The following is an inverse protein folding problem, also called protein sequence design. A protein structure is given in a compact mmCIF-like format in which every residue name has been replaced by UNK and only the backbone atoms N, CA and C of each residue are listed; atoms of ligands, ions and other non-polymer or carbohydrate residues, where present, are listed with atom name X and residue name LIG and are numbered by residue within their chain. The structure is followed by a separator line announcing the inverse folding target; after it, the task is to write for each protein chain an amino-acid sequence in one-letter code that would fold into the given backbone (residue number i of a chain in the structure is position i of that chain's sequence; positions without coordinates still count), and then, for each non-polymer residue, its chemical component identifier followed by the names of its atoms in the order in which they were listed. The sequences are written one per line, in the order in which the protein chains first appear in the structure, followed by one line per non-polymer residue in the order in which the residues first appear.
data_IF_109241276569
#
_entry.id   IF_109241276569
#
_cell.length_a   1.000
_cell.length_b   1.000
_cell.length_c   1.000
_cell.angle_alpha   90.00
_cell.angle_beta   90.00
_cell.angle_gamma   90.00
#
_symmetry.space_group_name_H-M   'P 1'
#
loop_
_entity.id
_entity.type
_entity.pdbx_description
1 polymer ?
#
# COMPACT_ATOMS: atom_id res chain seq x y z
N UNK A 1 -89.33 -1.29 -35.85
CA UNK A 1 -88.59 -1.87 -34.70
C UNK A 1 -87.58 -2.33 -35.51
N UNK A 2 -86.42 -1.92 -34.52
CA UNK A 2 -84.77 -2.45 -34.60
C UNK A 2 -84.25 -1.04 -35.83
N UNK A 3 -83.93 -0.14 -35.00
CA UNK A 3 -82.44 -0.12 -34.12
C UNK A 3 -81.33 0.24 -35.03
N UNK A 4 -81.00 1.93 -35.23
CA UNK A 4 -79.96 1.83 -35.77
C UNK A 4 -77.99 1.57 -34.83
N UNK A 5 -77.65 0.71 -34.82
CA UNK A 5 -76.21 0.74 -34.32
C UNK A 5 -75.12 1.84 -34.48
N UNK A 6 -74.91 2.51 -33.69
CA UNK A 6 -73.98 3.40 -33.50
C UNK A 6 -72.65 2.49 -32.94
N UNK A 7 -71.43 2.72 -34.02
CA UNK A 7 -69.85 1.91 -33.87
C UNK A 7 -69.11 3.32 -33.45
N UNK A 8 -68.80 3.27 -31.96
CA UNK A 8 -67.76 3.81 -31.03
C UNK A 8 -66.32 3.34 -31.29
N UNK A 9 -65.35 3.98 -32.03
CA UNK A 9 -64.10 3.84 -31.91
C UNK A 9 -63.85 4.11 -31.06
N UNK A 10 -63.32 3.21 -29.73
CA UNK A 10 -62.17 3.62 -28.72
C UNK A 10 -60.52 3.68 -29.22
N UNK A 11 -60.37 4.83 -29.12
CA UNK A 11 -58.88 5.39 -29.09
C UNK A 11 -58.29 4.88 -27.80
N UNK A 12 -57.30 3.60 -27.88
CA UNK A 12 -56.58 3.62 -26.65
C UNK A 12 -55.07 4.40 -26.69
N UNK A 13 -55.51 5.00 -25.85
CA UNK A 13 -53.98 6.27 -25.75
C UNK A 13 -52.95 5.10 -24.81
N UNK A 14 -52.23 4.43 -25.25
CA UNK A 14 -50.69 3.51 -24.62
C UNK A 14 -50.47 4.38 -24.04
N UNK A 15 -50.54 4.67 -22.63
CA UNK A 15 -49.48 5.85 -21.90
C UNK A 15 -48.10 4.51 -21.74
N UNK A 16 -47.07 4.61 -22.14
CA UNK A 16 -46.00 4.68 -22.29
C UNK A 16 -45.15 4.53 -20.72
N UNK A 17 -45.16 3.67 -19.70
CA UNK A 17 -44.16 3.75 -18.87
C UNK A 17 -42.78 4.26 -18.96
N UNK A 18 -42.83 5.15 -18.07
CA UNK A 18 -40.99 5.54 -17.80
C UNK A 18 -40.41 4.21 -17.59
N UNK A 19 -39.80 4.03 -18.90
CA UNK A 19 -38.32 3.28 -19.14
C UNK A 19 -37.51 3.63 -18.10
N UNK A 20 -37.06 2.76 -16.75
CA UNK A 20 -36.24 3.13 -15.98
C UNK A 20 -35.00 3.48 -16.40
N UNK A 21 -34.44 4.54 -16.24
CA UNK A 21 -33.01 4.78 -16.87
C UNK A 21 -31.88 3.35 -15.85
N UNK A 22 -31.57 2.31 -16.64
CA UNK A 22 -30.57 1.55 -16.22
C UNK A 22 -29.92 2.33 -14.99
N UNK A 23 -28.83 2.17 -14.03
CA UNK A 23 -28.14 2.22 -13.56
C UNK A 23 -26.55 1.97 -14.57
N UNK A 24 -25.90 3.84 -14.04
CA UNK A 24 -25.19 3.74 -14.90
C UNK A 24 -23.70 3.10 -14.10
N UNK A 25 -22.76 2.27 -15.14
CA UNK A 25 -21.59 1.02 -14.67
C UNK A 25 -21.16 1.94 -13.78
N UNK A 26 -20.99 0.82 -12.55
CA UNK A 26 -19.58 2.16 -11.80
C UNK A 26 -18.59 2.04 -12.35
N UNK A 27 -17.47 3.26 -12.15
CA UNK A 27 -16.19 3.80 -12.81
C UNK A 27 -15.53 2.85 -11.48
N UNK A 28 -14.44 2.07 -12.43
CA UNK A 28 -13.69 1.17 -11.94
C UNK A 28 -12.08 1.38 -11.69
N UNK A 29 -11.73 1.58 -9.98
CA UNK A 29 -10.92 2.58 -9.77
C UNK A 29 -9.55 1.24 -9.20
N UNK A 30 -8.81 1.77 -9.61
CA UNK A 30 -7.08 0.18 -9.36
C UNK A 30 -6.36 1.52 -8.08
N UNK A 31 -5.96 1.11 -7.44
CA UNK A 31 -4.97 1.75 -6.86
C UNK A 31 -3.99 0.81 -6.78
N UNK A 32 -3.15 0.79 -7.55
CA UNK A 32 -1.76 0.22 -7.96
C UNK A 32 -0.40 0.88 -7.03
N UNK A 33 0.37 -0.39 -6.75
CA UNK A 33 1.82 -0.29 -6.05
C UNK A 33 2.07 -1.17 -4.85
N UNK A 34 3.27 -0.69 -4.26
CA UNK A 34 3.98 -1.49 -3.63
C UNK A 34 2.79 -1.20 -2.53
N UNK A 35 3.93 -1.44 -1.33
CA UNK A 35 3.30 -1.59 0.72
C UNK A 35 2.84 -0.11 0.64
N UNK A 36 3.28 0.87 0.44
CA UNK A 36 2.75 2.70 0.89
C UNK A 36 0.62 1.87 0.57
N UNK A 37 0.54 1.74 -1.06
CA UNK A 37 -0.63 1.52 -1.50
C UNK A 37 -1.55 0.08 -0.68
N UNK A 38 -0.52 -0.80 -0.66
CA UNK A 38 -1.25 -1.94 0.02
C UNK A 38 -1.41 -2.15 1.53
N UNK A 39 -0.07 -2.95 1.85
CA UNK A 39 -0.73 -2.49 3.43
C UNK A 39 1.10 -2.36 3.84
N UNK A 40 1.10 -1.72 5.11
CA UNK A 40 0.08 -0.87 6.44
C UNK A 40 0.19 0.83 5.89
N UNK A 41 -1.25 1.14 6.05
CA UNK A 41 -1.76 2.10 5.72
C UNK A 41 -2.96 2.16 5.51
N UNK A 42 -3.94 3.24 5.39
CA UNK A 42 -5.50 3.57 5.20
C UNK A 42 -5.88 4.51 4.22
N UNK A 43 -4.87 5.09 3.59
CA UNK A 43 -5.38 5.78 2.80
C UNK A 43 -6.32 6.07 1.83
N UNK A 44 -6.48 4.77 1.22
CA UNK A 44 -7.39 4.03 0.34
C UNK A 44 -8.99 4.51 1.46
N UNK A 45 -9.02 4.38 1.86
CA UNK A 45 -10.13 3.94 3.03
C UNK A 45 -10.38 5.46 3.47
N UNK A 46 -9.80 6.17 3.81
CA UNK A 46 -10.11 7.96 4.02
C UNK A 46 -10.31 8.30 2.75
N UNK A 47 -9.60 7.97 1.58
CA UNK A 47 -10.31 8.31 0.50
C UNK A 47 -11.40 8.21 -0.02
N UNK A 48 -12.06 7.11 -0.40
CA UNK A 48 -13.11 6.36 -0.53
C UNK A 48 -14.22 6.42 0.20
N UNK A 49 -14.28 6.63 1.49
CA UNK A 49 -14.89 7.07 2.25
C UNK A 49 -15.53 8.94 2.02
N UNK A 50 -14.43 9.59 1.79
CA UNK A 50 -14.17 11.20 1.76
C UNK A 50 -15.15 11.11 -0.05
N UNK A 51 -14.97 10.32 -1.28
CA UNK A 51 -15.99 10.18 -2.31
C UNK A 51 -17.06 9.58 -1.78
N UNK A 52 -17.35 8.81 -1.39
CA UNK A 52 -18.79 8.35 -0.93
C UNK A 52 -19.56 9.59 -0.10
N UNK A 53 -18.57 10.21 0.67
CA UNK A 53 -19.46 11.31 1.56
C UNK A 53 -19.99 12.56 0.50
N UNK A 54 -18.86 13.00 -0.59
CA UNK A 54 -18.78 13.89 -1.56
C UNK A 54 -19.92 13.89 -2.31
N UNK A 55 -20.43 12.51 -2.83
CA UNK A 55 -21.47 12.17 -4.02
C UNK A 55 -21.10 11.31 -4.95
N UNK A 56 -19.43 11.40 -4.96
CA UNK A 56 -18.52 10.01 -5.84
C UNK A 56 -19.40 8.63 -5.05
N UNK A 57 -20.28 8.29 -5.42
CA UNK A 57 -21.16 7.18 -4.85
C UNK A 57 -21.03 5.85 -5.78
N UNK A 58 -21.43 6.25 -7.40
CA UNK A 58 -21.14 5.08 -8.41
C UNK A 58 -19.74 4.89 -8.51
N UNK A 59 -18.87 4.36 -7.81
CA UNK A 59 -17.35 4.09 -8.10
C UNK A 59 -17.46 2.53 -7.61
N UNK A 60 -16.22 1.65 -8.09
CA UNK A 60 -16.10 0.61 -7.55
C UNK A 60 -14.40 0.28 -7.62
N UNK A 61 -14.13 0.27 -6.63
CA UNK A 61 -12.31 0.05 -6.14
C UNK A 61 -12.41 -1.43 -6.66
N UNK A 62 -11.23 -1.66 -7.48
CA UNK A 62 -11.07 -2.94 -8.17
C UNK A 62 -9.16 -3.34 -8.16
N UNK A 63 -9.08 -4.61 -7.72
CA UNK A 63 -7.98 -4.94 -7.23
C UNK A 63 -7.91 -6.55 -7.39
N UNK A 64 -6.91 -7.40 -7.59
CA UNK A 64 -6.83 -8.76 -7.05
C UNK A 64 -6.59 -8.90 -5.29
N UNK A 65 -6.13 -7.95 -4.74
CA UNK A 65 -5.83 -8.44 -3.25
C UNK A 65 -7.43 -7.60 -2.92
N UNK A 66 -7.40 -8.38 -1.44
CA UNK A 66 -8.71 -7.88 -0.71
C UNK A 66 -8.33 -6.45 -0.04
N UNK A 67 -9.83 -5.57 0.91
CA UNK A 67 -9.43 -4.78 1.51
C UNK A 67 -9.28 -5.17 2.79
N UNK A 68 -7.92 -3.82 3.55
CA UNK A 68 -7.36 -4.12 4.38
C UNK A 68 -8.10 -3.73 5.36
N UNK A 69 -7.55 -3.97 6.95
CA UNK A 69 -8.51 -3.56 8.22
C UNK A 69 -8.20 -2.43 8.33
N UNK A 70 -8.80 -1.53 8.43
CA UNK A 70 -8.58 0.11 9.01
C UNK A 70 -9.53 0.49 9.89
N UNK A 71 -10.36 -0.30 10.16
CA UNK A 71 -11.25 0.11 11.28
C UNK A 71 -12.47 0.71 10.54
N UNK A 72 -13.09 1.13 9.68
CA UNK A 72 -13.84 1.31 9.14
C UNK A 72 -14.46 0.94 7.73
N UNK A 73 -15.70 0.83 7.53
CA UNK A 73 -16.09 0.10 6.75
C UNK A 73 -15.83 0.85 4.96
N UNK A 74 -15.25 0.39 4.22
CA UNK A 74 -15.17 0.76 3.08
C UNK A 74 -14.95 0.02 2.12
N UNK A 75 -14.59 0.13 0.48
CA UNK A 75 -14.55 -0.17 -0.41
C UNK A 75 -13.42 -0.29 -0.89
N UNK A 76 -12.25 -1.52 -0.81
CA UNK A 76 -10.88 -1.69 -0.15
C UNK A 76 -9.66 -2.61 -1.41
N UNK A 77 -10.56 -3.10 -2.43
CA UNK A 77 -9.97 -4.03 -3.23
C UNK A 77 -8.70 -3.24 -4.16
N UNK A 78 -7.75 -3.25 -4.07
CA UNK A 78 -6.35 -2.88 -4.49
C UNK A 78 -5.60 -3.75 -5.05
N UNK A 79 -4.60 -3.19 -5.89
CA UNK A 79 -3.58 -4.08 -6.31
C UNK A 79 -2.57 -3.07 -5.82
N UNK A 80 -1.96 -3.12 -3.97
CA UNK A 80 -1.00 -2.89 -3.46
C UNK A 80 0.11 -3.98 -2.83
N UNK A 81 1.09 -4.33 -3.57
CA UNK A 81 2.24 -5.06 -3.31
C UNK A 81 2.87 -5.06 -2.25
N UNK A 82 3.29 -5.22 -1.15
CA UNK A 82 3.85 -5.22 -0.29
C UNK A 82 5.91 -6.03 -0.74
N UNK A 83 6.85 -4.68 -0.90
CA UNK A 83 8.02 -4.95 -1.09
C UNK A 83 8.26 -5.18 -2.80
N UNK A 84 7.32 -5.37 -3.58
CA UNK A 84 7.20 -5.13 -5.22
C UNK A 84 8.37 -3.61 -5.23
N UNK A 85 8.83 -4.15 -6.59
CA UNK A 85 9.32 -3.16 -7.21
C UNK A 85 8.78 -3.29 -8.47
N UNK A 86 8.42 -1.94 -8.84
CA UNK A 86 7.64 -1.53 -10.01
C UNK A 86 8.69 -1.88 -11.56
N UNK A 87 9.92 -2.19 -11.20
CA UNK A 87 10.88 -2.81 -12.73
C UNK A 87 10.27 -3.94 -12.87
N UNK A 88 10.37 -5.21 -11.16
CA UNK A 88 9.73 -6.38 -11.61
C UNK A 88 8.70 -6.61 -11.82
N UNK A 89 7.48 -6.00 -11.20
CA UNK A 89 6.31 -6.03 -12.15
C UNK A 89 6.19 -5.76 -13.47
N UNK A 90 6.92 -4.83 -14.04
CA UNK A 90 6.51 -4.28 -15.76
C UNK A 90 7.83 -5.41 -16.18
N UNK A 91 8.89 -5.91 -15.97
CA UNK A 91 9.40 -7.27 -16.67
C UNK A 91 8.24 -8.59 -16.46
N UNK A 92 8.35 -8.52 -15.68
CA UNK A 92 7.42 -9.91 -15.43
C UNK A 92 6.11 -9.66 -15.91
N UNK A 93 5.48 -8.81 -16.32
CA UNK A 93 4.06 -8.36 -17.24
C UNK A 93 3.16 -9.01 -16.24
N UNK A 94 3.11 -8.93 -15.03
CA UNK A 94 2.25 -9.02 -14.05
C UNK A 94 0.91 -8.24 -13.58
N UNK A 95 0.89 -6.96 -14.35
CA UNK A 95 0.29 -6.27 -14.59
C UNK A 95 -1.11 -6.80 -15.28
N UNK A 96 -0.56 -7.22 -16.60
CA UNK A 96 -1.51 -7.76 -17.61
C UNK A 96 -2.27 -8.62 -17.33
N UNK A 97 -2.00 -9.88 -15.97
CA UNK A 97 -3.24 -10.27 -15.46
C UNK A 97 -4.16 -9.46 -14.53
N UNK A 98 -3.77 -8.79 -13.60
CA UNK A 98 -4.24 -7.56 -12.79
C UNK A 98 -5.46 -7.22 -13.53
N UNK A 99 -4.92 -6.60 -14.84
CA UNK A 99 -5.81 -5.99 -15.37
C UNK A 99 -7.43 -6.32 -16.35
N UNK A 100 -6.49 -7.94 -16.54
CA UNK A 100 -8.02 -8.73 -17.27
C UNK A 100 -8.96 -8.65 -16.34
N UNK A 101 -8.49 -9.45 -15.13
CA UNK A 101 -9.35 -9.66 -13.95
C UNK A 101 -10.14 -8.14 -13.32
N UNK A 102 -9.61 -7.76 -13.76
CA UNK A 102 -10.64 -6.38 -13.01
C UNK A 102 -10.60 -5.16 -13.82
N UNK A 103 -9.86 -4.92 -14.95
CA UNK A 103 -10.68 -3.98 -16.13
C UNK A 103 -10.80 -2.63 -15.84
N UNK A 104 -9.72 -1.77 -15.18
CA UNK A 104 -9.91 -0.24 -14.36
C UNK A 104 -10.06 0.52 -15.19
N UNK A 105 -10.80 1.24 -15.21
CA UNK A 105 -11.18 2.42 -16.06
C UNK A 105 -10.13 3.86 -15.65
N UNK A 106 -9.52 3.29 -14.16
CA UNK A 106 -9.00 4.90 -13.51
C UNK A 106 -7.63 3.97 -12.70
N UNK A 107 -6.22 4.28 -12.69
CA UNK A 107 -5.13 3.63 -12.02
C UNK A 107 -5.01 5.07 -10.95
N UNK A 108 -4.91 4.80 -9.90
CA UNK A 108 -4.25 5.58 -9.23
C UNK A 108 -2.53 4.73 -8.93
N UNK A 109 -1.61 4.72 -9.38
CA UNK A 109 -0.38 4.83 -9.29
C UNK A 109 0.74 5.26 -8.22
N UNK A 110 0.76 4.80 -7.25
CA UNK A 110 1.75 4.90 -6.36
C UNK A 110 2.80 3.87 -6.23
N UNK A 111 3.83 3.97 -6.88
CA UNK A 111 4.91 3.38 -6.92
C UNK A 111 6.36 3.69 -7.27
N UNK A 112 7.01 2.57 -7.55
CA UNK A 112 9.13 3.01 -7.50
C UNK A 112 9.81 2.85 -5.53
N UNK A 113 9.22 3.06 -4.80
CA UNK A 113 9.58 3.68 -3.04
C UNK A 113 10.61 2.21 -3.48
N UNK A 114 10.23 0.79 -3.47
CA UNK A 114 11.24 -0.26 -3.07
C UNK A 114 12.13 -0.02 -4.70
N UNK A 115 12.32 0.37 -5.85
CA UNK A 115 13.37 0.52 -6.72
C UNK A 115 14.07 1.68 -6.61
N UNK A 116 14.12 2.83 -5.53
CA UNK A 116 14.69 4.17 -5.05
C UNK A 116 15.34 3.29 -4.09
N UNK A 117 14.53 2.84 -3.28
CA UNK A 117 15.62 1.92 -1.81
C UNK A 117 16.58 1.11 -2.89
N UNK A 118 16.39 0.70 -3.62
CA UNK A 118 17.25 -0.64 -4.23
C UNK A 118 18.64 0.10 -4.74
N UNK A 119 17.85 1.36 -4.95
CA UNK A 119 19.27 2.25 -6.06
C UNK A 119 19.53 1.83 -7.22
N UNK A 120 17.64 2.06 -7.83
CA UNK A 120 17.83 1.73 -9.10
C UNK A 120 18.16 2.68 -9.95
N UNK A 121 18.39 3.24 -11.09
CA UNK A 121 18.75 4.29 -11.98
C UNK A 121 17.09 4.40 -12.09
N UNK A 122 17.02 6.23 -12.42
CA UNK A 122 15.93 6.45 -12.49
C UNK A 122 15.42 6.39 -13.70
N UNK A 123 16.17 6.14 -15.20
CA UNK A 123 15.60 5.64 -16.26
C UNK A 123 15.54 4.15 -16.47
N UNK A 124 16.03 3.85 -15.38
CA UNK A 124 15.26 2.09 -15.24
C UNK A 124 14.06 2.02 -14.91
N UNK A 125 13.70 2.94 -13.53
CA UNK A 125 11.89 3.07 -13.27
C UNK A 125 11.30 3.86 -13.96
N UNK A 126 11.34 4.70 -14.62
CA UNK A 126 10.76 5.43 -15.87
C UNK A 126 10.28 4.46 -17.08
N UNK A 127 11.51 3.62 -17.62
CA UNK A 127 11.36 2.63 -18.69
C UNK A 127 10.27 1.42 -18.04
N UNK A 128 10.50 0.96 -17.04
CA UNK A 128 9.30 0.45 -16.06
C UNK A 128 7.89 1.08 -16.25
N UNK A 129 7.70 2.47 -16.19
CA UNK A 129 6.71 3.07 -15.78
C UNK A 129 5.93 2.84 -16.89
N UNK A 130 6.83 3.37 -18.03
CA UNK A 130 6.16 3.36 -19.10
C UNK A 130 5.52 2.39 -20.27
N UNK A 131 6.34 0.91 -19.42
CA UNK A 131 6.00 -0.48 -19.65
C UNK A 131 4.52 -0.78 -19.05
N UNK A 132 4.38 -0.16 -17.89
CA UNK A 132 3.20 -0.28 -17.20
C UNK A 132 2.09 0.40 -18.12
N UNK A 133 2.10 1.65 -18.06
CA UNK A 133 1.51 2.72 -19.04
C UNK A 133 0.36 1.93 -20.33
N UNK A 134 1.76 1.39 -21.18
CA UNK A 134 1.55 1.06 -22.24
C UNK A 134 0.84 -0.48 -21.85
N UNK A 135 0.82 -1.39 -20.85
CA UNK A 135 0.19 -2.44 -20.37
C UNK A 135 -1.23 -1.76 -20.16
N UNK A 136 -1.44 -0.73 -19.41
CA UNK A 136 -2.53 -0.25 -18.94
C UNK A 136 -3.46 0.36 -20.51
N UNK A 137 -3.04 1.09 -21.57
CA UNK A 137 -3.92 1.20 -22.58
C UNK A 137 -3.75 0.23 -23.57
N UNK A 138 -3.09 -0.62 -23.60
CA UNK A 138 -3.34 -2.12 -24.47
C UNK A 138 -4.80 -3.04 -23.71
N UNK A 139 -5.22 -3.20 -22.13
CA UNK A 139 -6.07 -3.41 -21.51
C UNK A 139 -7.26 -2.22 -21.75
N UNK A 140 -7.28 -0.81 -21.89
CA UNK A 140 -8.17 0.00 -21.97
C UNK A 140 -7.55 1.26 -22.48
N UNK A 141 -7.54 1.58 -24.23
CA UNK A 141 -7.31 2.95 -24.93
C UNK A 141 -6.89 4.25 -24.05
N UNK A 142 -8.89 4.25 -23.14
CA UNK A 142 -8.95 5.58 -22.85
C UNK A 142 -8.68 5.65 -21.44
N UNK A 143 -7.23 4.93 -21.22
CA UNK A 143 -7.57 4.69 -19.57
C UNK A 143 -6.56 5.76 -18.63
N UNK A 144 -7.35 6.44 -17.72
CA UNK A 144 -7.04 7.35 -16.93
C UNK A 144 -5.84 7.45 -15.93
N UNK A 145 -4.76 8.03 -16.05
CA UNK A 145 -4.30 7.30 -15.00
C UNK A 145 -3.63 8.69 -14.52
N UNK A 146 -3.12 8.00 -13.09
CA UNK A 146 -2.87 9.13 -12.03
C UNK A 146 -1.73 8.63 -11.42
N UNK A 147 -0.07 9.72 -11.60
CA UNK A 147 0.97 9.05 -11.25
C UNK A 147 1.43 9.97 -10.20
N UNK A 148 1.36 9.18 -9.04
CA UNK A 148 2.18 10.08 -7.77
C UNK A 148 3.52 10.19 -8.22
N UNK A 149 4.31 11.47 -7.67
CA UNK A 149 5.75 11.67 -7.33
C UNK A 149 5.51 10.61 -5.73
N UNK A 150 6.13 10.04 -5.67
CA UNK A 150 6.00 9.71 -4.08
C UNK A 150 6.29 10.16 -3.25
N UNK A 151 5.67 9.97 -1.89
CA UNK A 151 6.02 10.53 -0.48
C UNK A 151 7.67 10.37 -0.14
N UNK A 152 7.77 11.27 0.44
CA UNK A 152 9.67 11.12 0.98
C UNK A 152 9.57 10.08 2.04
N UNK A 153 10.89 9.54 1.52
CA UNK A 153 11.52 8.20 2.49
C UNK A 153 12.59 8.71 3.20
N UNK A 154 12.59 8.42 4.43
CA UNK A 154 14.10 8.93 4.84
C UNK A 154 13.75 7.76 6.67
N UNK A 155 14.03 6.71 6.05
CA UNK A 155 14.85 5.20 7.23
C UNK A 155 16.14 5.20 7.74
N UNK A 156 16.08 5.46 8.48
CA UNK A 156 17.28 4.93 9.64
C UNK A 156 18.74 4.31 8.40
N UNK A 157 17.68 3.13 8.08
CA UNK A 157 19.24 2.23 6.77
C UNK A 157 19.32 2.63 5.46
N UNK A 158 18.68 3.81 5.11
CA UNK A 158 19.20 4.47 3.79
C UNK A 158 19.57 5.98 4.37
N UNK A 159 20.42 6.21 4.04
CA UNK A 159 20.88 7.52 3.90
C UNK A 159 20.86 8.67 3.26
N UNK A 160 21.19 7.38 2.04
CA UNK A 160 20.61 8.24 0.30
C UNK A 160 19.06 8.48 -0.02
N UNK A 161 18.20 7.73 0.97
CA UNK A 161 16.89 7.47 0.15
C UNK A 161 15.96 8.30 -0.07
N UNK A 162 16.22 9.56 0.67
CA UNK A 162 15.48 10.59 0.72
C UNK A 162 16.35 11.77 -0.49
N UNK A 163 17.54 11.92 -0.69
CA UNK A 163 17.96 12.35 -1.64
C UNK A 163 17.23 11.62 -3.19
N UNK A 164 17.59 10.22 -2.96
CA UNK A 164 16.81 9.55 -4.82
C UNK A 164 15.59 9.86 -4.99
N UNK A 165 15.03 9.90 -3.61
CA UNK A 165 13.11 10.56 -4.02
C UNK A 165 13.06 11.35 -4.62
N UNK A 166 14.05 12.85 -4.09
CA UNK A 166 13.70 13.86 -4.63
C UNK A 166 14.25 13.55 -6.56
N UNK A 167 15.56 12.84 -6.65
CA UNK A 167 15.97 12.48 -7.95
C UNK A 167 14.54 12.15 -8.68
N UNK A 168 14.21 10.90 -8.15
CA UNK A 168 12.94 10.42 -9.19
C UNK A 168 12.15 11.30 -9.43
N UNK A 169 11.56 11.71 -8.20
CA UNK A 169 9.94 12.85 -8.47
C UNK A 169 10.42 13.83 -9.13
N UNK A 170 11.63 14.82 -9.83
CA UNK A 170 11.92 15.79 -10.45
C UNK A 170 11.50 14.86 -11.37
N UNK A 171 12.17 13.38 -11.90
CA UNK A 171 12.00 13.27 -13.31
C UNK A 171 10.67 12.56 -14.18
N UNK A 172 9.73 12.61 -12.80
CA UNK A 172 8.29 11.92 -13.16
C UNK A 172 7.50 13.01 -14.22
N UNK A 173 7.61 14.35 -13.75
CA UNK A 173 6.68 15.49 -14.82
C UNK A 173 6.90 15.63 -16.25
N UNK A 174 8.78 15.31 -16.35
CA UNK A 174 9.08 15.46 -17.98
C UNK A 174 9.06 14.21 -18.19
N UNK A 175 8.41 12.76 -17.75
CA UNK A 175 8.22 11.61 -18.44
C UNK A 175 6.85 11.49 -18.54
N UNK A 176 5.63 11.76 -17.54
CA UNK A 176 4.65 12.45 -17.43
C UNK A 176 3.80 12.59 -18.63
N UNK A 177 4.64 13.76 -19.04
CA UNK A 177 4.28 14.93 -20.27
C UNK A 177 4.97 14.27 -21.47
N UNK A 178 5.79 13.70 -21.44
CA UNK A 178 6.26 12.65 -23.22
C UNK A 178 5.49 11.48 -23.25
N UNK A 179 4.54 10.91 -22.39
CA UNK A 179 3.97 9.80 -22.34
C UNK A 179 2.58 10.09 -22.56
N UNK A 180 1.72 10.92 -21.73
CA UNK A 180 0.30 11.46 -21.78
C UNK A 180 -0.40 11.65 -22.78
N UNK A 181 -1.46 11.76 -23.24
CA UNK A 181 -2.45 11.69 -24.66
C UNK A 181 -3.74 12.17 -24.46
N UNK A 182 -4.52 12.67 -25.02
CA UNK A 182 -5.72 13.41 -24.97
C UNK A 182 -6.57 11.83 -24.92
N UNK A 183 -6.61 10.72 -25.47
CA UNK A 183 -7.36 9.76 -25.41
C UNK A 183 -7.02 8.76 -23.72
N UNK A 184 -5.74 8.86 -22.89
CA UNK A 184 -5.49 8.43 -21.76
C UNK A 184 -4.68 9.49 -21.22
N UNK A 185 -4.95 10.39 -20.53
CA UNK A 185 -4.19 11.32 -19.79
C UNK A 185 -3.86 10.39 -18.90
N UNK A 186 -2.39 11.32 -18.92
CA UNK A 186 -1.59 11.22 -17.59
C UNK A 186 -1.04 12.20 -16.69
N UNK A 187 -2.04 12.74 -14.71
CA UNK A 187 -2.10 13.61 -14.19
C UNK A 187 -0.97 12.81 -13.20
N UNK A 188 -0.05 14.05 -12.89
CA UNK A 188 0.78 13.87 -12.02
C UNK A 188 0.53 14.27 -10.85
N UNK A 189 0.34 13.03 -9.82
CA UNK A 189 -0.22 13.84 -8.37
C UNK A 189 0.74 14.13 -6.99
N UNK A 190 1.35 15.59 -6.90
CA UNK A 190 1.94 15.57 -5.88
C UNK A 190 2.09 15.07 -4.47
N UNK A 191 2.29 13.46 -3.83
CA UNK A 191 2.50 13.21 -2.58
C UNK A 191 3.17 13.84 -1.78
N UNK A 192 4.32 14.39 -2.08
CA UNK A 192 5.70 14.60 -2.07
C UNK A 192 6.13 15.94 -1.01
N UNK A 193 5.23 17.53 -1.66
CA UNK A 193 4.96 18.64 -1.11
C UNK A 193 4.22 18.68 0.03
N UNK A 194 4.66 18.96 1.54
CA UNK A 194 4.24 18.96 2.50
C UNK A 194 4.18 17.79 3.31
N UNK A 195 4.84 16.74 3.22
CA UNK A 195 5.10 15.30 3.47
C UNK A 195 6.19 15.28 4.66
N UNK A 196 6.11 15.26 5.66
CA UNK A 196 7.19 15.46 6.41
C UNK A 196 7.18 13.44 6.96
N UNK A 197 8.04 13.07 7.01
CA UNK A 197 8.49 11.32 7.05
C UNK A 197 8.47 11.54 8.47
N UNK A 198 9.05 12.02 9.58
CA UNK A 198 9.18 12.57 11.30
C UNK A 198 7.75 11.91 11.82
N UNK A 199 7.01 13.23 11.09
CA UNK A 199 5.42 12.98 11.42
C UNK A 199 4.61 12.15 10.81
N UNK A 200 4.65 12.15 9.75
CA UNK A 200 3.63 11.40 9.19
C UNK A 200 3.83 9.84 8.43
N UNK A 201 4.18 9.49 9.25
CA UNK A 201 5.38 7.82 8.90
C UNK A 201 5.52 7.98 10.14
N UNK A 202 5.31 6.07 10.58
CA UNK A 202 5.70 5.62 11.48
C UNK A 202 7.33 4.66 11.59
N UNK A 203 7.94 4.57 10.63
CA UNK A 203 8.61 4.46 10.33
C UNK A 203 9.89 4.74 9.34
N UNK A 204 9.33 6.10 8.75
CA UNK A 204 10.15 6.71 7.99
C UNK A 204 9.87 6.51 6.28
N UNK A 205 8.72 5.66 6.05
CA UNK A 205 8.51 5.58 4.83
C UNK A 205 7.16 5.02 4.69
N UNK A 206 6.94 4.70 5.51
CA UNK A 206 5.09 4.25 5.54
C UNK A 206 4.13 5.19 6.01
N UNK A 207 3.11 5.69 5.43
CA UNK A 207 2.60 6.75 6.35
C UNK A 207 1.35 6.27 7.64
N UNK A 208 1.60 7.01 8.53
CA UNK A 208 0.41 6.57 9.54
C UNK A 208 -0.88 7.44 9.31
N UNK A 209 -1.85 7.80 10.30
CA UNK A 209 -3.21 8.10 10.04
C UNK A 209 -3.07 9.66 9.57
N UNK A 210 -2.24 10.40 9.99
CA UNK A 210 -2.04 12.06 9.66
C UNK A 210 -1.08 12.00 7.95
N UNK A 211 -0.33 11.24 7.50
CA UNK A 211 0.36 10.81 6.07
C UNK A 211 -1.29 10.31 5.63
N UNK A 212 -1.83 9.10 5.82
CA UNK A 212 -3.21 8.71 5.50
C UNK A 212 -3.25 9.93 4.83
N UNK A 213 -4.07 10.94 5.84
CA UNK A 213 -5.07 12.38 5.32
C UNK A 213 -4.49 12.63 4.43
N UNK A 214 -3.05 12.86 4.47
CA UNK A 214 -2.15 14.07 2.92
C UNK A 214 -2.50 13.54 2.02
N UNK A 215 -2.04 11.90 2.19
CA UNK A 215 -2.22 11.19 0.64
C UNK A 215 -3.62 11.57 0.10
N UNK A 216 -4.80 11.06 0.88
CA UNK A 216 -5.93 11.17 0.42
C UNK A 216 -6.28 12.29 -0.38
N UNK A 217 -5.93 13.53 0.53
CA UNK A 217 -5.88 15.20 0.70
C UNK A 217 -5.43 15.98 -1.06
N UNK A 218 -4.65 14.94 -1.22
CA UNK A 218 -3.78 15.08 -2.55
C UNK A 218 -4.09 14.22 -3.61
N UNK A 219 -4.56 12.88 -3.66
CA UNK A 219 -5.18 12.01 -4.27
C UNK A 219 -7.22 12.47 -5.11
N UNK A 220 -7.45 13.04 -3.83
CA UNK A 220 -8.90 13.52 -3.86
C UNK A 220 -9.39 14.88 -5.22
N UNK A 221 -8.50 15.73 -5.14
CA UNK A 221 -8.92 16.58 -6.29
C UNK A 221 -8.70 15.83 -7.47
N UNK A 222 -7.87 15.13 -8.03
CA UNK A 222 -7.14 14.59 -9.46
C UNK A 222 -8.26 13.67 -9.65
N UNK A 223 -8.08 12.50 -8.70
CA UNK A 223 -9.22 11.81 -9.04
C UNK A 223 -10.87 12.35 -9.76
N UNK A 224 -11.29 12.98 -8.18
CA UNK A 224 -12.99 13.28 -8.95
C UNK A 224 -12.74 14.68 -10.06
N UNK A 225 -11.85 15.17 -10.93
CA UNK A 225 -11.18 15.79 -12.04
C UNK A 225 -11.18 14.40 -12.95
N UNK A 226 -10.82 13.36 -12.78
CA UNK A 226 -10.12 12.67 -13.65
C UNK A 226 -12.02 11.39 -13.98
N UNK A 227 -12.40 11.34 -12.71
CA UNK A 227 -13.97 10.58 -12.68
C UNK A 227 -14.96 11.72 -13.65
N UNK A 228 -14.79 13.11 -13.12
CA UNK A 228 -15.75 14.02 -14.24
C UNK A 228 -15.66 14.22 -15.95
N UNK A 229 -14.16 13.82 -16.38
CA UNK A 229 -13.94 14.10 -17.52
C UNK A 229 -13.07 15.28 -18.09
N UNK A 230 -12.59 15.62 -16.48
CA UNK A 230 -11.91 16.81 -16.72
C UNK A 230 -10.81 17.03 -16.37
N UNK A 231 -9.87 16.83 -17.41
CA UNK A 231 -8.46 16.81 -17.03
C UNK A 231 -8.27 18.29 -16.21
N UNK A 232 -7.47 17.86 -14.81
CA UNK A 232 -7.47 18.96 -14.22
C UNK A 232 -5.85 20.04 -14.32
N UNK A 233 -6.45 21.46 -14.73
CA UNK A 233 -4.60 22.38 -14.95
C UNK A 233 -4.11 22.39 -13.84
N UNK A 234 -3.02 21.91 -13.63
CA UNK A 234 -2.09 22.27 -12.50
C UNK A 234 -2.14 23.35 -11.64
N UNK A 235 -2.89 23.27 -10.48
CA UNK A 235 -2.58 24.67 -9.43
C UNK A 235 -1.31 25.16 -9.85
N UNK A 236 -1.43 26.71 -9.24
CA UNK A 236 -0.81 27.52 -9.37
C UNK A 236 0.25 26.93 -7.81
N UNK A 237 1.31 26.80 -7.99
CA UNK A 237 2.32 26.72 -6.56
C UNK A 237 1.93 27.68 -5.49
N UNK A 238 1.53 27.57 -4.38
CA UNK A 238 1.69 28.73 -3.28
C UNK A 238 2.71 29.12 -2.90
N UNK A 239 3.01 30.57 -3.02
CA UNK A 239 4.09 31.52 -3.26
C UNK A 239 4.32 31.01 -1.67
N UNK A 240 5.71 31.26 -1.37
CA UNK A 240 6.21 31.66 0.26
C UNK A 240 5.65 32.56 1.35
N UNK A 241 5.20 32.03 2.23
CA UNK A 241 5.48 32.93 3.08
C UNK A 241 5.66 32.82 5.00
N UNK A 242 6.26 33.74 5.60
CA UNK A 242 7.76 33.46 6.30
C UNK A 242 7.39 32.83 7.60
N UNK A 243 9.18 32.53 7.41
CA UNK A 243 9.47 32.24 8.85
C UNK A 243 9.18 33.27 9.87
N UNK A 244 9.12 32.98 11.44
CA UNK A 244 9.48 33.24 12.34
C UNK A 244 10.94 32.54 13.17
N UNK A 245 11.75 33.47 13.70
CA UNK A 245 13.13 32.79 14.57
C UNK A 245 12.70 32.23 16.14
N UNK A 246 13.42 31.58 16.47
CA UNK A 246 14.36 31.34 17.58
C UNK A 246 13.44 31.65 18.91
N UNK A 247 13.80 30.68 20.30
CA UNK A 247 13.88 30.08 21.66
C UNK A 247 13.91 31.44 22.32
N UNK A 248 13.46 30.89 23.96
CA UNK A 248 14.80 30.03 24.20
C UNK A 248 13.72 29.45 25.89
N UNK A 249 15.33 28.19 26.12
CA UNK A 249 14.78 27.23 27.60
C UNK A 249 14.77 27.86 28.86
N UNK A 250 14.58 27.52 30.02
CA UNK A 250 14.87 26.89 30.74
C UNK A 250 14.36 26.22 32.31
N UNK A 251 15.43 25.15 32.36
CA UNK A 251 15.46 24.85 34.10
C UNK A 251 14.35 23.85 34.64
N UNK A 252 15.40 22.50 34.96
CA UNK A 252 14.75 21.62 36.10
C UNK A 252 15.44 21.75 37.28
N UNK A 253 15.77 20.79 38.37
CA UNK A 253 14.52 20.17 39.12
C UNK A 253 13.94 20.34 40.75
N UNK A 254 13.75 19.31 41.89
CA UNK A 254 14.71 18.95 42.22
C UNK A 254 14.02 17.43 43.06
N UNK A 255 14.39 16.58 43.49
CA UNK A 255 14.30 15.23 43.63
C UNK A 255 13.56 14.59 45.67
N UNK A 256 13.18 13.71 45.61
CA UNK A 256 13.31 12.80 46.86
C UNK A 256 13.35 11.41 47.00
N UNK A 257 13.66 10.70 47.85
CA UNK A 257 14.44 9.19 47.82
C UNK A 257 13.27 8.09 48.89
N UNK A 258 14.23 7.13 49.07
CA UNK A 258 13.93 5.64 48.82
C UNK A 258 13.12 4.64 49.71
N UNK A 259 12.64 3.82 49.58
CA UNK A 259 13.20 2.01 50.56
C UNK A 259 11.90 1.50 50.03
N UNK A 260 11.96 -0.27 50.90
CA UNK A 260 12.91 -1.30 50.69
C UNK A 260 12.77 -2.44 50.01
N UNK A 261 13.69 -3.47 49.88
CA UNK A 261 13.75 -4.64 49.02
C UNK A 261 13.60 -5.69 49.88
N UNK A 262 13.23 -6.96 48.96
CA UNK A 262 13.27 -8.09 49.67
C UNK A 262 14.29 -9.54 48.39
N UNK A 263 14.93 -10.11 49.62
CA UNK A 263 15.90 -11.18 48.60
C UNK A 263 15.19 -12.29 48.02
N UNK A 264 16.47 -12.98 47.16
CA UNK A 264 15.81 -14.47 45.85
C UNK A 264 16.05 -15.42 46.20
N UNK A 265 15.05 -16.29 45.34
CA UNK A 265 15.65 -17.51 44.86
C UNK A 265 15.19 -18.03 43.67
N UNK A 266 16.24 -19.10 43.22
CA UNK A 266 16.58 -18.80 42.17
C UNK A 266 15.90 -19.68 40.56
N UNK A 267 16.84 -19.10 39.39
CA UNK A 267 16.68 -19.54 37.89
C UNK A 267 16.14 -20.91 37.52
N UNK A 268 15.44 -20.86 36.43
CA UNK A 268 16.07 -20.99 35.21
C UNK A 268 16.18 -19.75 34.06
N UNK A 269 17.16 -19.29 33.34
CA UNK A 269 17.51 -18.00 32.70
C UNK A 269 16.52 -17.66 31.17
N UNK A 270 15.68 -17.27 31.49
CA UNK A 270 15.18 -16.29 30.34
C UNK A 270 14.42 -15.27 30.88
N UNK A 271 14.73 -14.16 30.00
CA UNK A 271 14.00 -12.32 30.72
C UNK A 271 13.27 -12.55 31.38
N UNK A 272 13.01 -12.50 32.67
CA UNK A 272 11.39 -12.60 33.53
C UNK A 272 10.07 -11.22 32.42
N UNK A 273 9.34 -11.94 31.50
CA UNK A 273 8.61 -11.25 31.41
C UNK A 273 8.39 -11.18 29.58
N UNK A 274 9.74 -11.43 29.38
CA UNK A 274 9.66 -11.53 27.76
C UNK A 274 9.40 -12.63 27.10
N UNK A 275 8.43 -12.55 26.18
CA UNK A 275 7.74 -13.33 25.08
C UNK A 275 7.24 -12.82 23.72
N UNK A 276 7.44 -14.27 23.08
CA UNK A 276 7.65 -13.97 21.50
C UNK A 276 6.84 -15.22 20.59
N UNK A 277 6.39 -14.78 20.16
CA UNK A 277 5.22 -15.61 19.79
C UNK A 277 5.47 -15.64 17.47
N UNK A 278 5.22 -16.43 16.67
CA UNK A 278 5.15 -15.81 15.33
C UNK A 278 4.24 -16.73 14.39
N UNK A 279 3.61 -16.04 13.92
CA UNK A 279 2.41 -17.18 12.85
C UNK A 279 2.91 -17.23 11.09
N UNK A 280 3.05 -18.30 10.49
CA UNK A 280 3.71 -18.17 9.26
C UNK A 280 2.59 -18.94 8.40
N UNK A 281 2.36 -17.88 7.21
CA UNK A 281 1.40 -17.72 6.33
C UNK A 281 1.52 -17.83 5.08
N UNK A 282 1.63 -18.93 3.95
CA UNK A 282 1.64 -18.51 2.82
C UNK A 282 0.25 -17.56 2.10
N UNK A 283 0.80 -16.55 1.64
CA UNK A 283 -0.10 -15.76 1.38
C UNK A 283 -0.43 -15.32 -0.13
N UNK A 284 1.00 -16.09 -0.91
CA UNK A 284 0.95 -16.47 -2.54
C UNK A 284 1.37 -17.35 -2.99
N UNK A 285 0.68 -18.23 -4.05
CA UNK A 285 1.72 -19.76 -4.47
C UNK A 285 1.11 -19.53 -5.91
N UNK A 286 2.26 -20.22 -6.59
CA UNK A 286 2.09 -20.27 -8.21
C UNK A 286 2.88 -21.91 -8.74
N UNK A 287 2.49 -22.07 -9.89
CA UNK A 287 3.84 -23.17 -10.22
C UNK A 287 4.90 -22.84 -9.65
N UNK A 288 5.72 -23.74 -8.76
CA UNK A 288 7.06 -23.44 -9.01
C UNK A 288 7.95 -22.26 -7.91
N UNK A 289 6.31 -21.26 -7.39
CA UNK A 289 6.78 -20.83 -5.94
C UNK A 289 6.07 -20.09 -5.30
N UNK A 290 6.05 -19.58 -4.19
CA UNK A 290 5.60 -18.84 -3.11
C UNK A 290 6.32 -17.72 -2.38
N UNK A 291 5.22 -16.93 -1.63
CA UNK A 291 5.42 -15.71 -1.10
C UNK A 291 5.03 -16.46 0.23
N UNK A 292 6.09 -16.05 1.30
CA UNK A 292 5.94 -16.55 2.67
C UNK A 292 6.17 -15.33 3.47
N UNK A 293 4.94 -15.39 4.96
CA UNK A 293 5.03 -14.09 5.94
C UNK A 293 5.14 -14.97 6.79
N UNK A 294 6.03 -14.45 8.07
CA UNK A 294 6.14 -14.68 9.01
C UNK A 294 5.30 -13.50 10.24
N UNK A 295 4.61 -13.75 10.88
CA UNK A 295 3.67 -12.51 11.57
C UNK A 295 4.30 -12.50 12.74
N UNK A 296 5.41 -11.76 13.46
CA UNK A 296 5.83 -11.67 14.56
C UNK A 296 5.18 -11.10 15.57
N UNK A 297 5.25 -11.62 17.03
CA UNK A 297 4.53 -10.79 17.95
C UNK A 297 5.11 -10.91 19.41
N UNK A 298 5.29 -9.93 20.47
CA UNK A 298 5.58 -10.11 21.45
C UNK A 298 4.28 -10.19 22.55
N UNK A 299 4.01 -11.40 22.89
CA UNK A 299 2.82 -11.60 24.09
C UNK A 299 3.20 -11.57 25.42
N UNK A 300 4.30 -11.37 25.74
CA UNK A 300 4.99 -10.83 26.79
C UNK A 300 4.69 -9.51 27.88
N UNK A 301 5.07 -9.19 28.58
CA UNK A 301 4.63 -8.22 29.83
C UNK A 301 5.82 -7.51 29.71
N UNK A 302 6.63 -7.55 28.81
CA UNK A 302 7.98 -6.30 28.74
C UNK A 302 8.47 -6.17 27.57
N UNK A 303 8.90 -5.35 27.29
CA UNK A 303 9.41 -4.80 25.74
C UNK A 303 10.37 -6.20 25.23
N UNK A 304 10.73 -6.46 23.87
CA UNK A 304 11.62 -7.67 23.26
C UNK A 304 12.93 -6.18 22.74
N UNK A 305 14.01 -6.54 22.30
CA UNK A 305 15.05 -5.79 21.73
C UNK A 305 15.29 -6.46 20.34
N UNK A 306 14.70 -7.27 20.39
CA UNK A 306 14.90 -8.25 19.06
C UNK A 306 14.22 -9.56 18.98
N UNK A 307 13.89 -10.44 17.80
CA UNK A 307 13.44 -11.49 17.83
C UNK A 307 14.02 -12.57 16.74
N UNK A 308 14.02 -13.63 16.68
CA UNK A 308 14.21 -14.56 16.24
C UNK A 308 13.81 -15.71 15.64
N UNK A 309 13.25 -16.07 15.00
CA UNK A 309 12.08 -17.28 13.98
C UNK A 309 13.13 -18.10 13.16
N UNK A 310 13.14 -19.55 13.97
CA UNK A 310 13.82 -20.52 13.22
C UNK A 310 12.79 -21.24 12.98
N UNK A 311 12.30 -22.10 11.43
CA UNK A 311 12.00 -23.07 11.14
C UNK A 311 12.59 -24.30 9.87
N UNK A 312 12.18 -25.63 9.56
CA UNK A 312 12.75 -26.18 8.90
C UNK A 312 11.56 -26.62 7.96
N UNK A 313 11.81 -26.30 6.31
CA UNK A 313 11.11 -26.18 5.34
C UNK A 313 10.72 -27.98 4.54
N UNK A 314 9.94 -28.35 4.94
CA UNK A 314 9.60 -29.96 4.88
C UNK A 314 9.41 -30.40 3.63
N UNK A 315 10.04 -29.38 2.31
CA UNK A 315 9.79 -30.06 1.02
C UNK A 315 11.10 -29.36 0.04
N UNK A 316 11.60 -29.37 0.59
CA UNK A 316 13.23 -28.89 -0.35
C UNK A 316 12.47 -27.32 -0.46
N UNK A 317 11.81 -26.60 -0.03
CA UNK A 317 11.64 -25.20 -0.40
C UNK A 317 13.03 -24.12 -0.47
N UNK A 318 13.30 -23.36 -1.33
CA UNK A 318 14.36 -22.47 -1.16
C UNK A 318 13.97 -21.29 -0.93
N UNK A 319 14.64 -20.23 -0.62
CA UNK A 319 14.42 -18.65 -0.45
C UNK A 319 15.13 -18.09 -1.72
N UNK A 320 14.39 -17.36 -2.13
CA UNK A 320 15.10 -16.79 -3.39
C UNK A 320 15.64 -15.10 -2.70
N UNK A 321 14.15 -14.72 -2.38
CA UNK A 321 14.40 -13.30 -1.95
C UNK A 321 13.64 -13.00 -0.53
N UNK A 322 14.12 -12.17 0.57
CA UNK A 322 13.56 -11.87 1.64
C UNK A 322 13.88 -10.03 1.93
N UNK A 323 12.49 -9.80 2.63
CA UNK A 323 12.70 -8.44 3.39
C UNK A 323 12.11 -8.48 4.62
N UNK A 324 12.49 -6.98 5.33
CA UNK A 324 11.82 -7.16 6.59
C UNK A 324 12.74 -7.88 7.79
N UNK A 325 13.54 -8.49 7.13
CA UNK A 325 14.55 -9.84 7.67
C UNK A 325 15.74 -10.10 7.07
N UNK A 326 16.40 -10.72 8.43
CA UNK A 326 17.61 -11.07 7.49
C UNK A 326 17.61 -12.67 7.70
N UNK A 327 17.46 -13.28 6.85
CA UNK A 327 17.19 -14.69 6.45
C UNK A 327 18.51 -15.64 6.02
N UNK A 328 18.81 -16.66 6.97
CA UNK A 328 19.63 -17.44 6.36
C UNK A 328 18.89 -18.83 6.16
N UNK A 329 19.69 -19.85 5.18
CA UNK A 329 18.85 -20.72 5.21
C UNK A 329 20.06 -21.94 5.07
N UNK A 330 20.50 -23.08 5.87
CA UNK A 330 20.83 -23.97 5.45
C UNK A 330 20.10 -25.42 5.65
N UNK A 331 20.86 -26.13 3.99
CA UNK A 331 19.97 -27.23 3.81
C UNK A 331 18.45 -26.74 3.73
N UNK A 332 17.63 -27.48 4.35
CA UNK A 332 16.01 -27.22 4.98
C UNK A 332 15.45 -26.46 5.91
N UNK A 333 16.78 -25.40 7.09
CA UNK A 333 16.81 -25.07 7.92
C UNK A 333 16.91 -23.36 7.93
N UNK A 334 15.84 -22.74 7.90
CA UNK A 334 15.78 -21.02 8.18
C UNK A 334 15.76 -20.67 9.09
N UNK A 335 16.68 -19.68 9.27
CA UNK A 335 16.39 -18.66 10.75
C UNK A 335 16.34 -17.20 9.75
N UNK A 336 15.56 -16.69 10.64
CA UNK A 336 15.00 -14.88 10.30
C UNK A 336 15.28 -14.66 11.33
N UNK A 337 16.04 -13.28 11.29
CA UNK A 337 16.19 -12.41 12.64
C UNK A 337 15.45 -11.04 12.48
N UNK A 338 15.03 -10.12 12.74
CA UNK A 338 14.54 -8.94 12.59
C UNK A 338 15.61 -8.14 12.21
N UNK A 339 15.85 -6.83 11.35
CA UNK A 339 16.22 -6.13 11.58
C UNK A 339 16.18 -5.25 12.24
N UNK A 340 17.79 -3.99 12.22
CA UNK A 340 17.38 -2.91 12.91
C UNK A 340 16.31 -2.23 13.36
N UNK A 341 15.26 -2.25 12.64
CA UNK A 341 14.18 -0.97 13.11
C UNK A 341 13.20 -2.03 13.40
N UNK A 342 12.82 -3.36 13.27
CA UNK A 342 12.17 -3.95 13.28
C UNK A 342 12.10 -4.82 14.58
N UNK A 343 13.19 -5.27 15.74
CA UNK A 343 13.34 -5.80 16.75
C UNK A 343 12.79 -5.57 18.01
N UNK A 344 13.12 -3.80 18.26
CA UNK A 344 11.98 -3.64 19.58
C UNK A 344 10.49 -3.64 19.35
N UNK A 345 10.03 -4.27 20.29
CA UNK A 345 9.17 -4.83 20.16
C UNK A 345 7.97 -4.50 21.88
N UNK A 346 7.29 -3.75 21.87
CA UNK A 346 6.60 -3.57 23.02
C UNK A 346 5.73 -4.39 23.34
N UNK A 347 5.07 -4.78 24.68
CA UNK A 347 3.86 -5.75 25.46
C UNK A 347 2.60 -6.00 24.15
N UNK A 348 2.32 -6.72 23.56
CA UNK A 348 0.88 -6.75 22.31
C UNK A 348 1.58 -5.77 20.94
N UNK A 349 2.70 -5.90 20.91
CA UNK A 349 3.12 -5.03 19.50
C UNK A 349 3.67 -6.29 18.48
N UNK A 350 3.52 -5.85 17.14
CA UNK A 350 4.29 -7.23 16.70
C UNK A 350 4.40 -6.54 14.86
N UNK A 351 5.05 -7.48 13.98
CA UNK A 351 6.06 -6.95 12.81
C UNK A 351 5.81 -7.89 12.19
N UNK A 352 5.85 -8.10 10.81
CA UNK A 352 5.56 -8.71 9.72
C UNK A 352 7.63 -9.00 8.93
N UNK A 353 7.33 -10.19 8.50
CA UNK A 353 8.64 -10.16 7.60
C UNK A 353 8.08 -11.25 6.64
N UNK A 354 8.94 -11.21 5.02
CA UNK A 354 8.51 -12.13 4.12
C UNK A 354 9.69 -12.31 3.82
N UNK A 355 9.52 -13.75 2.81
CA UNK A 355 10.21 -14.15 1.43
C UNK A 355 9.38 -14.72 0.61
N UNK A 356 10.35 -14.87 -0.65
CA UNK A 356 9.97 -15.78 -2.07
C UNK A 356 10.75 -16.62 -1.63
N UNK A 357 10.08 -17.34 -2.12
CA UNK A 357 10.71 -19.15 -2.15
C UNK A 357 10.02 -19.73 -3.31
N UNK A 358 10.72 -20.76 -3.97
CA UNK A 358 10.50 -22.05 -4.30
C UNK A 358 10.00 -23.34 -4.17
N UNK A 359 9.41 -24.54 -4.58
CA UNK A 359 8.88 -25.22 -3.96
C UNK A 359 9.09 -26.57 -5.05
N UNK A 360 9.41 -27.82 -4.90
CA UNK A 360 8.88 -28.53 -6.25
C UNK A 360 8.22 -29.94 -5.44
N UNK A 361 6.96 -30.15 -6.71
CA UNK A 361 6.33 -31.14 -6.12
C UNK A 361 4.80 -30.52 -5.15
N UNK A 362 5.67 -30.59 -3.41
CA UNK A 362 4.40 -30.23 -2.30
C UNK A 362 4.82 -29.16 -1.67
N UNK A 363 4.69 -28.32 -1.14
CA UNK A 363 4.79 -27.09 -0.84
C UNK A 363 4.55 -27.05 0.64
N UNK A 364 4.90 -27.97 1.67
CA UNK A 364 4.00 -27.96 3.22
C UNK A 364 4.57 -26.79 4.20
N UNK A 365 3.54 -26.51 4.88
CA UNK A 365 3.82 -25.01 6.38
C UNK A 365 4.58 -25.96 7.13
N UNK A 366 5.78 -25.25 7.74
CA UNK A 366 6.78 -25.53 8.78
C UNK A 366 5.85 -25.40 9.92
N UNK A 367 6.26 -25.47 10.88
CA UNK A 367 6.07 -24.96 12.40
C UNK A 367 7.46 -24.42 13.16
N UNK A 368 7.14 -22.74 13.08
CA UNK A 368 8.18 -21.94 13.29
C UNK A 368 7.81 -21.91 15.13
N UNK A 369 9.48 -21.51 14.94
CA UNK A 369 9.52 -21.33 16.70
C UNK A 369 9.87 -19.92 16.89
N UNK A 370 9.39 -18.98 17.68
CA UNK A 370 10.12 -17.40 18.15
C UNK A 370 10.93 -17.78 19.19
N UNK A 371 11.78 -16.75 19.59
CA UNK A 371 12.64 -16.57 20.67
C UNK A 371 13.01 -14.91 20.55
N UNK A 372 12.26 -14.71 21.57
CA UNK A 372 12.82 -13.08 22.38
C UNK A 372 14.10 -12.86 22.26
N UNK A 373 14.84 -11.76 21.61
CA UNK A 373 16.21 -11.74 22.26
C UNK A 373 16.24 -10.59 23.25
#
# INVERSE_FOLDING_TARGET
MALLGTLVAATAVVVAAPTGSAAAVPTRIMALGDSITGSPGCWRATLWNRLQSTGYTNIDMVGTLPAQGCGVAHDGDNEGHGGFLATNVANQNQLVGWLSATLPDVVLMHFGTNDVWSNLPNTQILTAFSKLVDQMRASNPAMRILVAKIIPMNPSSCTECAARVVSFNNAIPSWAAGKTTAQSPITVVDQWTGFNTATDTYDGVHPNAAGDQKMSDRWYPALTAALSGVTPSNPPSPSASASPSASPSPSAPPSVSPSPSRPPSPSPTGGAGKSCSVTYVIIGQWPGGFQGELRVANNGTVPISGWSVRFTFPNGQVISQSWNGQYTQTGSTVTALNVSWNGLLSPGAGTATGFLASYQGTNGTPVPVCTAL
#
